data_IF_998155459916
#
_entry.id   IF_998155459916
#
_cell.length_a   1.000
_cell.length_b   1.000
_cell.length_c   1.000
_cell.angle_alpha   90.00
_cell.angle_beta   90.00
_cell.angle_gamma   90.00
#
_symmetry.space_group_name_H-M   'P 1'
#
loop_
_entity.id
_entity.type
_entity.pdbx_description
1 polymer ?
#
# COMPACT_ATOMS: atom_id res chain seq x y z
N UNK A 1 -16.99 20.54 -13.59
CA UNK A 1 -18.12 20.72 -14.40
C UNK A 1 -19.27 20.96 -14.07
N UNK A 2 -19.81 20.77 -13.56
CA UNK A 2 -21.53 20.92 -13.04
C UNK A 2 -21.70 21.93 -12.00
N UNK A 3 -20.97 21.67 -11.37
CA UNK A 3 -21.07 22.62 -9.93
C UNK A 3 -20.53 24.42 -10.44
N UNK A 4 -19.03 24.33 -11.39
CA UNK A 4 -18.63 25.65 -12.18
C UNK A 4 -20.49 25.90 -12.98
N UNK A 5 -20.84 25.04 -13.50
CA UNK A 5 -22.29 25.87 -14.23
C UNK A 5 -22.96 26.33 -13.55
N UNK A 6 -23.51 25.46 -12.26
CA UNK A 6 -24.43 26.39 -11.47
C UNK A 6 -24.35 27.19 -10.30
N UNK A 7 -23.19 27.46 -10.42
CA UNK A 7 -22.23 28.52 -9.90
C UNK A 7 -22.37 29.78 -11.10
N UNK A 8 -23.03 29.76 -12.27
CA UNK A 8 -23.11 30.67 -12.97
C UNK A 8 -21.85 31.02 -13.88
N UNK A 9 -20.76 30.61 -13.67
CA UNK A 9 -19.11 30.73 -14.35
C UNK A 9 -19.16 29.96 -15.88
N UNK A 10 -19.69 29.53 -15.96
CA UNK A 10 -19.35 29.07 -17.44
C UNK A 10 -20.70 29.73 -18.22
N UNK A 11 -20.79 30.45 -19.11
CA UNK A 11 -21.70 30.99 -19.96
C UNK A 11 -22.34 30.25 -21.16
N UNK A 12 -22.85 29.32 -21.08
CA UNK A 12 -23.44 28.29 -22.37
C UNK A 12 -24.64 28.01 -21.52
N UNK A 13 -25.60 27.02 -22.37
CA UNK A 13 -26.14 26.43 -22.26
C UNK A 13 -26.43 24.99 -21.33
N UNK A 14 -27.41 24.52 -20.83
CA UNK A 14 -27.03 23.18 -20.20
C UNK A 14 -27.40 22.18 -21.28
N UNK A 15 -28.27 23.02 -22.46
CA UNK A 15 -28.48 22.12 -23.87
C UNK A 15 -27.41 21.88 -23.98
N UNK A 16 -26.62 22.73 -24.50
CA UNK A 16 -24.97 22.70 -25.49
C UNK A 16 -24.37 21.76 -24.11
N UNK A 17 -24.07 21.66 -23.54
CA UNK A 17 -23.01 21.06 -22.68
C UNK A 17 -23.75 19.58 -22.77
N UNK A 18 -25.11 19.45 -22.89
CA UNK A 18 -25.58 18.07 -22.78
C UNK A 18 -25.83 17.69 -24.12
N UNK A 19 -25.93 17.88 -25.47
CA UNK A 19 -25.00 17.96 -26.78
C UNK A 19 -23.51 17.88 -27.10
N UNK A 20 -22.56 18.47 -26.02
CA UNK A 20 -21.57 18.29 -26.49
C UNK A 20 -21.16 17.03 -25.43
N UNK A 21 -21.59 16.20 -24.39
CA UNK A 21 -21.26 14.70 -23.88
C UNK A 21 -21.75 14.10 -24.92
N UNK A 22 -22.70 14.08 -25.56
CA UNK A 22 -23.30 13.03 -26.76
C UNK A 22 -22.67 12.83 -27.76
N UNK A 23 -22.48 14.38 -27.95
CA UNK A 23 -21.35 13.84 -29.42
C UNK A 23 -19.64 13.23 -28.84
N UNK A 24 -19.51 13.69 -27.84
CA UNK A 24 -17.97 12.98 -27.68
C UNK A 24 -18.15 11.24 -27.22
N UNK A 25 -19.53 10.89 -27.49
CA UNK A 25 -19.76 9.36 -27.43
C UNK A 25 -19.06 8.77 -26.27
N UNK A 26 -18.51 8.98 -25.17
CA UNK A 26 -18.19 7.62 -24.23
C UNK A 26 -18.58 8.46 -23.13
N UNK A 27 -19.26 7.24 -22.68
CA UNK A 27 -19.96 7.03 -21.33
C UNK A 27 -21.29 8.27 -20.82
N UNK A 28 -21.80 8.89 -22.01
CA UNK A 28 -23.31 9.40 -22.25
C UNK A 28 -23.23 9.41 -21.02
N UNK A 29 -24.41 8.49 -20.73
CA UNK A 29 -25.37 8.69 -18.74
C UNK A 29 -24.14 9.16 -17.85
N UNK A 30 -23.20 8.40 -17.81
CA UNK A 30 -22.30 8.69 -16.82
C UNK A 30 -22.07 9.96 -16.55
N UNK A 31 -21.49 10.61 -17.67
CA UNK A 31 -20.67 12.19 -17.59
C UNK A 31 -22.16 13.08 -17.81
N UNK A 32 -23.26 12.54 -17.85
CA UNK A 32 -24.81 13.50 -17.50
C UNK A 32 -24.83 13.16 -15.90
N UNK A 33 -24.64 12.31 -15.40
CA UNK A 33 -25.42 12.13 -14.02
C UNK A 33 -24.14 12.62 -13.01
N UNK A 34 -22.81 12.78 -13.71
CA UNK A 34 -21.74 13.54 -13.06
C UNK A 34 -22.13 15.13 -13.04
N UNK A 35 -22.48 15.64 -14.33
CA UNK A 35 -23.17 16.81 -14.37
C UNK A 35 -23.90 17.28 -13.62
N UNK A 36 -25.22 16.42 -13.52
CA UNK A 36 -26.19 16.52 -12.34
C UNK A 36 -26.02 16.45 -10.55
N UNK A 37 -24.88 15.84 -10.61
CA UNK A 37 -24.63 15.36 -8.96
C UNK A 37 -23.55 16.94 -8.90
N UNK A 38 -22.79 17.47 -9.65
CA UNK A 38 -22.07 18.53 -9.80
C UNK A 38 -22.85 20.10 -9.42
N UNK A 39 -24.26 20.13 -10.32
CA UNK A 39 -24.92 20.57 -9.79
C UNK A 39 -25.64 21.02 -8.52
N UNK A 40 -26.10 19.60 -7.99
CA UNK A 40 -26.81 19.26 -6.76
C UNK A 40 -26.04 19.84 -6.27
N UNK A 41 -24.74 19.73 -6.19
CA UNK A 41 -23.36 19.71 -5.13
C UNK A 41 -24.02 21.32 -4.17
N UNK A 42 -23.96 22.33 -5.77
CA UNK A 42 -24.20 23.78 -5.51
C UNK A 42 -25.15 23.93 -5.18
N UNK A 43 -26.32 23.71 -5.32
CA UNK A 43 -28.08 23.35 -4.90
C UNK A 43 -27.92 23.40 -3.73
N UNK A 44 -28.17 22.32 -3.17
CA UNK A 44 -28.15 21.43 -1.63
C UNK A 44 -26.89 20.70 -1.87
N UNK A 45 -25.73 21.22 -0.85
CA UNK A 45 -24.86 20.36 -0.86
C UNK A 45 -25.01 18.64 0.48
N UNK A 46 -25.71 18.86 1.33
CA UNK A 46 -26.25 18.31 2.04
C UNK A 46 -27.07 16.64 1.45
N UNK A 47 -27.46 17.26 0.24
CA UNK A 47 -27.68 15.57 -0.50
C UNK A 47 -26.50 15.43 -0.81
N UNK A 48 -25.54 16.09 -1.48
CA UNK A 48 -24.89 15.25 -2.37
C UNK A 48 -23.63 14.56 -1.02
N UNK A 49 -23.45 14.77 0.36
CA UNK A 49 -23.09 14.30 1.25
C UNK A 49 -23.82 13.04 1.75
N UNK A 50 -25.07 12.74 1.99
CA UNK A 50 -26.11 12.01 1.92
C UNK A 50 -26.00 11.26 1.51
N UNK A 51 -25.67 10.90 -0.05
CA UNK A 51 -25.44 9.90 -0.90
C UNK A 51 -23.95 9.34 -1.01
N UNK A 52 -23.25 10.03 -0.56
CA UNK A 52 -21.73 9.67 -0.27
C UNK A 52 -21.45 8.86 0.77
N UNK A 53 -22.24 9.65 1.88
CA UNK A 53 -22.52 8.63 2.93
C UNK A 53 -22.55 7.46 3.03
N UNK A 54 -24.28 7.44 2.36
CA UNK A 54 -24.78 5.87 2.22
C UNK A 54 -24.10 5.27 1.21
N UNK A 55 -23.30 5.40 -0.02
CA UNK A 55 -22.23 4.75 -1.08
C UNK A 55 -20.90 4.52 0.19
N UNK A 56 -20.82 5.07 1.38
CA UNK A 56 -19.63 4.09 2.06
C UNK A 56 -19.82 3.37 3.09
N UNK A 57 -21.17 3.22 3.12
CA UNK A 57 -21.58 1.87 4.19
C UNK A 57 -21.81 0.66 3.46
N UNK A 58 -21.74 0.61 2.26
CA UNK A 58 -21.84 -0.43 1.46
C UNK A 58 -20.14 -0.88 1.20
N UNK A 59 -19.27 -0.38 1.55
CA UNK A 59 -17.68 -0.60 1.36
C UNK A 59 -17.41 -1.18 2.64
N UNK A 60 -17.58 -2.25 2.72
CA UNK A 60 -17.49 -3.82 3.86
C UNK A 60 -15.59 -3.31 4.36
N UNK A 61 -14.77 -2.55 3.94
CA UNK A 61 -13.57 -2.23 4.23
C UNK A 61 -12.79 -1.83 5.11
N UNK A 62 -13.63 -1.31 6.15
CA UNK A 62 -12.92 -0.16 7.20
C UNK A 62 -13.03 -0.52 9.00
N UNK A 63 -13.45 -1.68 9.33
CA UNK A 63 -13.18 -1.88 10.56
C UNK A 63 -11.21 -1.22 11.30
N UNK A 64 -11.39 -0.40 11.39
CA UNK A 64 -10.03 0.34 11.52
C UNK A 64 -9.98 -0.67 13.04
N UNK A 65 -9.17 -1.69 13.14
CA UNK A 65 -8.23 -2.10 14.77
C UNK A 65 -8.30 -1.06 15.78
N UNK A 66 -8.96 -1.41 16.92
CA UNK A 66 -8.99 -0.15 17.56
C UNK A 66 -8.00 -0.62 18.83
N UNK A 67 -7.33 -1.86 18.99
CA UNK A 67 -5.79 -1.67 19.84
C UNK A 67 -5.09 -2.40 19.11
N UNK A 68 -3.66 -2.77 19.72
CA UNK A 68 -2.69 -2.91 19.07
C UNK A 68 -2.91 -4.47 18.96
N UNK A 69 -3.49 -5.59 19.70
CA UNK A 69 -3.73 -6.60 19.54
C UNK A 69 -4.38 -7.19 18.38
N UNK A 70 -5.40 -6.35 18.15
CA UNK A 70 -6.41 -6.45 17.03
C UNK A 70 -5.48 -6.27 15.73
N UNK A 71 -4.72 -5.09 15.76
CA UNK A 71 -3.66 -5.12 14.70
C UNK A 71 -2.46 -6.01 14.12
N UNK A 72 -2.72 -6.53 15.21
CA UNK A 72 -1.36 -7.89 15.26
C UNK A 72 -1.70 -9.21 14.78
N UNK A 73 -2.71 -9.24 15.42
CA UNK A 73 -4.10 -10.98 14.87
C UNK A 73 -4.20 -10.62 13.15
N UNK A 74 -5.27 -9.62 13.06
CA UNK A 74 -4.99 -8.98 11.74
C UNK A 74 -4.04 -9.56 10.69
N UNK A 75 -3.15 -8.47 11.11
CA UNK A 75 -1.99 -9.09 10.24
C UNK A 75 -1.16 -10.31 10.16
N UNK A 76 -1.30 -11.02 11.39
CA UNK A 76 -0.66 -12.19 11.41
C UNK A 76 -1.84 -13.18 10.25
N UNK A 77 -2.85 -13.07 10.43
CA UNK A 77 -3.76 -13.94 9.94
C UNK A 77 -3.58 -13.51 8.30
N UNK A 78 -3.22 -12.44 7.99
CA UNK A 78 -2.97 -11.58 6.75
C UNK A 78 -1.88 -12.51 5.63
N UNK A 79 -0.70 -12.56 6.73
CA UNK A 79 0.67 -13.10 6.61
C UNK A 79 0.64 -14.50 6.58
N UNK A 80 -0.60 -15.38 7.22
CA UNK A 80 -0.41 -16.79 7.00
C UNK A 80 -1.56 -17.13 5.99
N UNK A 81 -2.32 -16.49 5.29
CA UNK A 81 -2.87 -16.28 4.25
C UNK A 81 -1.78 -16.13 2.80
N UNK A 82 -0.86 -15.16 3.13
CA UNK A 82 -0.12 -14.53 2.33
C UNK A 82 1.20 -15.46 2.25
N UNK A 83 1.81 -16.15 2.74
CA UNK A 83 2.38 -16.89 2.96
C UNK A 83 2.19 -18.22 3.32
N UNK A 84 2.51 -18.67 4.83
CA UNK A 84 2.46 -20.06 5.32
C UNK A 84 2.32 -18.77 7.10
N UNK A 85 1.65 -20.19 8.03
CA UNK A 85 2.10 -19.90 9.36
C UNK A 85 3.25 -19.92 10.09
N UNK A 86 4.28 -20.12 9.18
CA UNK A 86 5.78 -19.92 10.10
C UNK A 86 6.02 -18.09 9.74
N UNK A 87 5.51 -17.74 8.51
CA UNK A 87 5.62 -16.62 8.26
C UNK A 87 5.28 -15.30 9.77
N UNK A 88 3.46 -15.57 9.87
CA UNK A 88 2.97 -15.36 10.89
C UNK A 88 3.68 -15.35 11.99
N UNK A 89 4.11 -16.61 12.35
CA UNK A 89 4.57 -16.93 13.68
C UNK A 89 6.00 -15.77 14.01
N UNK A 90 6.71 -15.57 12.51
CA UNK A 90 8.33 -14.96 13.22
C UNK A 90 7.58 -13.44 12.77
N UNK A 91 6.40 -13.27 12.55
CA UNK A 91 5.92 -12.03 13.41
C UNK A 91 5.96 -11.13 14.32
N UNK A 92 4.43 -12.71 14.70
CA UNK A 92 4.29 -12.37 16.18
C UNK A 92 5.45 -12.35 16.74
N UNK A 93 6.37 -13.14 16.78
CA UNK A 93 7.92 -13.64 18.31
C UNK A 93 8.85 -11.87 17.81
N UNK A 94 8.63 -11.47 16.55
CA UNK A 94 9.19 -9.83 16.76
C UNK A 94 8.78 -9.16 17.27
N UNK A 95 7.38 -9.17 17.46
CA UNK A 95 6.62 -8.08 18.07
C UNK A 95 6.63 -8.13 19.96
N UNK A 96 6.52 -9.20 20.04
CA UNK A 96 6.25 -9.67 21.51
C UNK A 96 7.61 -9.45 22.12
N UNK A 97 8.65 -9.65 21.69
CA UNK A 97 10.07 -9.19 21.85
C UNK A 97 9.82 -7.58 22.41
N UNK A 98 9.40 -6.93 21.55
CA UNK A 98 9.53 -5.32 21.36
C UNK A 98 8.35 -5.22 22.32
N UNK A 99 7.16 -5.21 22.89
CA UNK A 99 6.11 -5.05 23.46
C UNK A 99 6.90 -5.36 25.03
N UNK A 100 7.29 -6.43 25.07
CA UNK A 100 8.20 -7.08 26.57
C UNK A 100 9.30 -5.67 26.81
N UNK A 101 10.13 -5.21 25.77
CA UNK A 101 10.91 -4.48 25.93
C UNK A 101 10.46 -3.22 26.34
N UNK A 102 9.73 -2.58 25.48
CA UNK A 102 8.54 -1.18 25.75
C UNK A 102 8.11 -1.25 27.00
N UNK A 103 7.06 -2.08 27.50
CA UNK A 103 6.81 -2.51 28.52
C UNK A 103 7.79 -2.18 29.45
N UNK A 104 8.47 -2.57 29.55
CA UNK A 104 9.87 -2.62 30.83
C UNK A 104 9.92 -1.24 30.77
N UNK A 105 10.18 -0.97 29.99
CA UNK A 105 10.90 0.74 30.26
C UNK A 105 10.01 1.77 30.36
N UNK A 106 8.64 2.00 29.34
CA UNK A 106 7.68 2.69 29.69
C UNK A 106 6.44 2.33 29.72
N UNK A 107 6.06 2.05 31.26
CA UNK A 107 4.64 1.59 30.96
C UNK A 107 3.71 2.74 30.73
N UNK A 108 2.64 2.25 29.71
CA UNK A 108 1.44 2.42 28.95
C UNK A 108 1.98 3.16 27.76
N UNK A 109 3.60 3.03 26.88
CA UNK A 109 3.52 3.56 25.90
C UNK A 109 3.21 2.03 24.73
N UNK A 110 2.38 2.49 23.73
CA UNK A 110 2.56 1.49 22.55
C UNK A 110 3.37 1.75 22.03
N UNK A 111 3.80 3.30 21.56
CA UNK A 111 4.13 3.82 20.33
C UNK A 111 5.14 3.10 19.12
N UNK A 112 6.25 2.16 20.29
CA UNK A 112 7.43 1.43 19.42
C UNK A 112 6.78 0.11 18.69
N UNK A 113 5.68 -0.68 19.72
CA UNK A 113 5.09 -1.80 19.51
C UNK A 113 4.39 -1.69 17.87
N UNK A 114 3.38 -0.34 17.75
CA UNK A 114 2.46 0.19 17.02
C UNK A 114 3.30 -0.03 15.58
N UNK A 115 4.29 0.67 15.93
CA UNK A 115 5.36 1.19 14.66
C UNK A 115 5.52 -0.15 13.78
N UNK A 116 6.42 -1.03 14.89
CA UNK A 116 7.33 -2.57 14.58
C UNK A 116 5.98 -3.07 13.87
N UNK A 117 4.55 -3.21 14.52
CA UNK A 117 3.85 -4.39 14.00
C UNK A 117 3.38 -4.11 13.13
N UNK A 118 2.92 -2.31 12.24
CA UNK A 118 2.96 -1.93 11.30
C UNK A 118 3.55 -2.31 10.46
N UNK A 119 4.94 -1.84 10.37
CA UNK A 119 6.33 -1.73 9.54
C UNK A 119 6.80 -3.03 9.06
N UNK A 120 6.94 -3.80 10.01
CA UNK A 120 6.81 -5.43 9.83
C UNK A 120 6.66 -5.63 8.74
N UNK A 121 5.11 -6.09 9.27
CA UNK A 121 4.34 -6.19 8.34
C UNK A 121 4.55 -5.85 6.70
N UNK A 122 4.78 -4.90 6.92
CA UNK A 122 4.47 -3.99 5.45
C UNK A 122 6.58 -4.33 4.33
N UNK A 123 7.11 -4.87 5.33
CA UNK A 123 8.38 -5.16 4.94
C UNK A 123 8.10 -7.03 4.15
N UNK A 124 7.22 -7.47 5.21
CA UNK A 124 7.08 -9.11 5.30
C UNK A 124 6.26 -9.11 3.88
N UNK A 125 5.20 -8.16 3.82
CA UNK A 125 3.93 -8.62 3.25
C UNK A 125 3.70 -7.48 1.57
N UNK A 126 5.41 -8.11 0.67
CA UNK A 126 5.47 -7.12 -0.17
C UNK A 126 4.01 -7.71 -1.41
N UNK A 127 4.10 -6.95 -1.93
CA UNK A 127 3.05 -7.16 -3.20
C UNK A 127 3.57 -7.65 -4.53
N UNK A 128 4.08 -8.94 -4.47
CA UNK A 128 4.84 -9.57 -5.63
C UNK A 128 4.09 -9.55 -6.37
N UNK A 129 4.68 -10.94 -7.56
CA UNK A 129 3.72 -11.28 -8.36
C UNK A 129 2.75 -12.02 -8.39
N UNK A 130 2.81 -13.31 -7.22
CA UNK A 130 1.81 -14.24 -6.75
C UNK A 130 1.15 -13.23 -5.98
N UNK A 131 0.76 -12.57 -4.95
CA UNK A 131 0.17 -11.93 -4.33
C UNK A 131 -0.69 -10.28 -5.53
N UNK A 132 -0.35 -10.29 -6.14
CA UNK A 132 -0.97 -9.54 -7.69
C UNK A 132 -1.18 -10.39 -7.72
N UNK A 133 -1.01 -11.51 -8.60
CA UNK A 133 -2.06 -12.87 -9.37
C UNK A 133 -3.01 -13.14 -8.28
N UNK A 134 -2.44 -13.52 -6.78
CA UNK A 134 -3.73 -14.07 -5.75
C UNK A 134 -5.16 -13.22 -5.60
N UNK A 135 -4.90 -11.79 -5.16
CA UNK A 135 -5.59 -9.97 -5.59
C UNK A 135 -6.15 -10.17 -6.51
N UNK A 136 -6.12 -10.87 -8.02
CA UNK A 136 -7.00 -10.60 -9.39
C UNK A 136 -7.61 -11.55 -9.44
N UNK A 137 -7.48 -12.72 -8.61
CA UNK A 137 -8.28 -13.98 -8.99
C UNK A 137 -8.46 -14.53 -7.67
N UNK A 138 -8.87 -13.94 -6.39
CA UNK A 138 -9.48 -14.00 -5.24
C UNK A 138 -11.40 -14.10 -5.92
N UNK A 139 -11.86 -13.46 -7.10
CA UNK A 139 -13.07 -13.51 -7.28
C UNK A 139 -13.38 -11.71 -6.61
N UNK A 140 -12.78 -10.80 -5.71
CA UNK A 140 -12.96 -9.79 -5.33
C UNK A 140 -12.79 -9.13 -6.40
N UNK A 141 -12.30 -8.78 -7.19
CA UNK A 141 -12.02 -8.06 -8.20
C UNK A 141 -13.42 -8.41 -9.57
N UNK A 142 -13.68 -9.67 -9.55
CA UNK A 142 -14.50 -9.53 -10.34
C UNK A 142 -16.07 -9.44 -10.31
N UNK A 143 -16.13 -9.83 -8.67
CA UNK A 143 -17.31 -9.20 -8.42
C UNK A 143 -17.73 -7.41 -8.30
N UNK A 144 -16.36 -6.58 -8.07
CA UNK A 144 -16.40 -5.43 -8.15
C UNK A 144 -16.53 -5.03 -9.90
N UNK A 145 -15.77 -5.83 -10.65
CA UNK A 145 -16.40 -5.06 -11.58
C UNK A 145 -17.69 -5.49 -12.10
N UNK A 146 -18.52 -6.84 -12.14
CA UNK A 146 -19.72 -6.77 -12.12
C UNK A 146 -21.07 -6.26 -11.37
N UNK A 147 -20.26 -5.34 -10.15
CA UNK A 147 -20.85 -4.37 -10.00
C UNK A 147 -21.14 -3.22 -10.46
N UNK A 148 -19.65 -2.56 -11.05
CA UNK A 148 -19.44 -1.39 -11.54
C UNK A 148 -20.11 -1.46 -12.75
N UNK A 149 -19.76 -2.49 -13.87
CA UNK A 149 -19.91 -2.48 -15.46
C UNK A 149 -20.92 -3.15 -15.56
N UNK A 150 -21.46 -2.81 -16.80
CA UNK A 150 -22.99 -3.57 -17.66
C UNK A 150 -22.05 -4.76 -18.11
N UNK A 151 -23.49 -5.83 -18.23
CA UNK A 151 -22.77 -7.21 -18.64
C UNK A 151 -22.23 -7.15 -20.11
N UNK A 152 -21.36 -8.13 -20.25
CA UNK A 152 -20.57 -8.11 -21.97
C UNK A 152 -19.77 -7.60 -22.10
N UNK A 153 -18.85 -7.06 -21.12
CA UNK A 153 -17.57 -6.17 -21.30
C UNK A 153 -16.47 -7.59 -21.59
N UNK A 154 -15.44 -6.73 -22.15
CA UNK A 154 -13.97 -7.89 -21.97
C UNK A 154 -13.17 -7.52 -21.49
N UNK A 155 -12.56 -7.87 -20.37
CA UNK A 155 -11.49 -7.06 -19.91
C UNK A 155 -10.01 -7.41 -20.10
N UNK A 156 -9.31 -6.18 -19.85
CA UNK A 156 -8.20 -6.16 -20.60
C UNK A 156 -7.09 -5.61 -19.51
N UNK A 157 -5.94 -6.75 -18.60
CA UNK A 157 -5.20 -6.26 -18.20
C UNK A 157 -3.75 -5.76 -18.53
N UNK A 158 -3.27 -4.31 -18.77
CA UNK A 158 -2.46 -3.76 -18.72
C UNK A 158 -1.30 -3.84 -17.78
N UNK A 159 -0.31 -4.80 -18.41
CA UNK A 159 0.77 -5.42 -17.31
C UNK A 159 1.98 -5.34 -17.51
N UNK A 160 3.04 -4.81 -17.29
CA UNK A 160 4.47 -4.92 -17.24
C UNK A 160 5.22 -6.33 -16.73
N UNK A 161 5.15 -7.66 -17.22
CA UNK A 161 6.03 -8.60 -16.78
C UNK A 161 7.68 -8.52 -16.63
N UNK A 162 7.85 -8.37 -15.42
CA UNK A 162 9.28 -8.30 -14.93
C UNK A 162 10.26 -9.10 -15.93
N UNK A 163 9.50 -10.51 -16.50
CA UNK A 163 10.64 -10.96 -17.25
C UNK A 163 10.24 -10.61 -18.91
N UNK A 164 9.43 -10.02 -19.45
CA UNK A 164 8.96 -10.13 -20.88
C UNK A 164 8.66 -8.47 -20.86
N UNK A 165 8.90 -7.64 -20.46
CA UNK A 165 8.67 -5.83 -20.58
C UNK A 165 9.88 -5.48 -20.78
N UNK A 166 10.45 -5.14 -21.96
CA UNK A 166 11.15 -4.20 -22.31
C UNK A 166 11.16 -2.83 -21.74
N UNK A 167 12.54 -2.29 -21.33
CA UNK A 167 12.30 -0.68 -21.16
C UNK A 167 12.39 -0.19 -22.29
N UNK A 168 11.56 0.69 -22.13
CA UNK A 168 11.17 2.11 -22.97
C UNK A 168 12.23 2.54 -22.84
N UNK A 169 12.85 3.21 -24.35
CA UNK A 169 14.20 4.39 -24.09
C UNK A 169 13.45 5.64 -23.91
N UNK A 170 12.70 6.18 -24.49
CA UNK A 170 11.87 7.44 -24.15
C UNK A 170 11.92 7.86 -23.04
N UNK A 171 11.01 6.56 -22.13
CA UNK A 171 10.45 6.70 -20.59
C UNK A 171 11.56 6.47 -19.57
N UNK A 172 12.28 5.76 -20.00
CA UNK A 172 13.42 4.58 -18.65
C UNK A 172 12.44 3.88 -18.28
N UNK A 173 11.59 3.57 -18.34
CA UNK A 173 10.34 2.48 -17.63
C UNK A 173 9.76 1.02 -18.41
N UNK A 174 9.58 -0.18 -17.82
CA UNK A 174 9.17 -1.09 -18.36
C UNK A 174 7.63 -0.90 -19.42
N UNK A 175 7.69 -0.76 -20.71
CA UNK A 175 6.28 -0.98 -21.15
C UNK A 175 5.62 -1.91 -21.06
N UNK A 176 4.72 -1.45 -21.06
CA UNK A 176 2.75 -1.83 -20.50
C UNK A 176 2.61 -2.76 -21.60
N UNK A 177 1.59 -3.85 -21.54
CA UNK A 177 1.07 -4.52 -22.12
C UNK A 177 -0.28 -4.95 -22.52
N UNK A 178 -1.18 -4.63 -23.40
CA UNK A 178 -2.43 -5.41 -23.12
C UNK A 178 -2.64 -7.12 -23.17
N UNK A 179 -3.48 -7.56 -22.18
CA UNK A 179 -3.13 -8.73 -21.51
C UNK A 179 -4.93 -8.82 -21.94
N UNK A 180 -5.30 -9.79 -23.01
CA UNK A 180 -6.82 -10.36 -23.04
C UNK A 180 -7.04 -11.40 -22.13
N UNK A 181 -8.40 -11.83 -21.95
CA UNK A 181 -9.03 -12.73 -20.84
C UNK A 181 -8.18 -13.95 -20.53
N UNK A 182 -6.95 -14.07 -22.24
CA UNK A 182 -6.47 -15.55 -21.62
C UNK A 182 -5.45 -15.30 -20.50
N UNK A 183 -5.33 -14.35 -19.78
CA UNK A 183 -4.42 -14.10 -19.03
C UNK A 183 -4.89 -14.69 -17.96
N UNK A 184 -6.28 -14.76 -17.22
CA UNK A 184 -7.53 -15.13 -16.08
C UNK A 184 -6.35 -16.53 -15.53
N UNK A 185 -6.70 -17.55 -16.05
CA UNK A 185 -5.84 -18.63 -16.27
C UNK A 185 -4.14 -19.02 -15.74
N UNK A 186 -3.86 -18.20 -16.55
CA UNK A 186 -2.11 -17.82 -16.58
C UNK A 186 -2.44 -17.37 -15.11
N UNK A 187 -2.78 -16.18 -14.19
CA UNK A 187 -3.02 -15.75 -12.74
C UNK A 187 -3.38 -16.59 -11.64
N UNK A 188 -4.68 -17.28 -12.36
CA UNK A 188 -4.41 -18.41 -11.07
C UNK A 188 -3.67 -19.60 -11.04
N UNK A 189 -3.28 -19.96 -11.84
CA UNK A 189 -1.78 -20.59 -11.52
C UNK A 189 -0.83 -20.50 -11.00
N UNK A 190 -0.70 -18.79 -11.10
CA UNK A 190 0.21 -18.38 -10.53
C UNK A 190 -0.16 -17.48 -9.02
N UNK A 191 -0.89 -17.68 -8.42
CA UNK A 191 -1.51 -17.70 -7.67
C UNK A 191 -1.60 -18.63 -6.78
N UNK A 192 -1.17 -19.66 -7.07
CA UNK A 192 -1.38 -20.98 -6.57
C UNK A 192 0.37 -21.13 -6.07
N UNK A 193 1.26 -20.63 -6.61
CA UNK A 193 2.49 -20.89 -6.84
C UNK A 193 3.52 -19.69 -5.50
N UNK A 194 2.33 -19.53 -4.68
CA UNK A 194 3.09 -18.92 -3.46
C UNK A 194 3.96 -19.73 -3.19
N UNK A 195 4.12 -20.63 -2.94
CA UNK A 195 5.26 -21.82 -2.32
C UNK A 195 6.34 -21.40 -2.97
N UNK A 196 6.34 -21.64 -4.01
CA UNK A 196 7.93 -21.14 -4.71
C UNK A 196 8.63 -19.96 -4.47
N UNK A 197 8.06 -18.71 -3.94
CA UNK A 197 8.46 -17.69 -3.22
C UNK A 197 9.57 -17.91 -2.23
N UNK A 198 11.08 -17.06 -2.48
CA UNK A 198 11.97 -17.15 -2.06
C UNK A 198 12.53 -18.51 -2.24
N UNK A 199 11.79 -19.52 -2.76
CA UNK A 199 12.89 -21.00 -3.22
C UNK A 199 13.75 -20.67 -4.55
N UNK A 200 15.06 -21.73 -4.94
CA UNK A 200 15.18 -21.53 -5.83
C UNK A 200 14.94 -21.79 -6.97
N UNK A 201 13.67 -22.32 -7.03
CA UNK A 201 13.09 -22.31 -7.95
C UNK A 201 12.00 -21.09 -8.71
N UNK A 202 11.96 -20.23 -7.94
CA UNK A 202 11.40 -18.82 -7.76
C UNK A 202 11.76 -18.35 -9.14
N UNK A 203 11.27 -17.68 -10.37
CA UNK A 203 11.50 -16.97 -11.39
C UNK A 203 11.91 -15.76 -10.94
N UNK A 204 11.05 -15.37 -10.50
CA UNK A 204 10.90 -13.71 -10.22
C UNK A 204 12.17 -12.89 -8.90
N UNK A 205 12.84 -14.53 -8.08
CA UNK A 205 13.56 -14.26 -6.77
C UNK A 205 14.71 -13.16 -7.62
N UNK A 206 15.45 -13.86 -8.56
CA UNK A 206 17.19 -13.36 -8.85
C UNK A 206 16.38 -11.83 -9.51
N UNK A 207 15.63 -11.34 -9.59
CA UNK A 207 15.20 -10.22 -9.83
C UNK A 207 15.58 -9.16 -8.86
N UNK A 208 16.65 -7.87 -9.28
CA UNK A 208 17.15 -6.70 -8.18
C UNK A 208 16.21 -6.69 -6.87
N UNK A 209 15.01 -5.90 -7.68
CA UNK A 209 13.74 -5.92 -6.71
C UNK A 209 13.69 -6.80 -5.54
N UNK A 210 13.29 -8.08 -5.89
CA UNK A 210 13.13 -8.87 -5.08
C UNK A 210 14.56 -9.61 -4.01
N UNK A 211 15.79 -8.85 -4.65
CA UNK A 211 16.88 -9.04 -3.88
C UNK A 211 17.02 -8.15 -2.68
N UNK A 212 16.65 -6.31 -3.00
CA UNK A 212 16.28 -5.50 -2.04
C UNK A 212 15.39 -5.84 -1.44
N UNK A 213 14.57 -6.16 -1.62
CA UNK A 213 13.24 -6.34 -0.28
C UNK A 213 13.75 -7.23 0.33
N UNK A 214 14.76 -8.87 -0.02
CA UNK A 214 14.68 -9.45 0.90
C UNK A 214 16.07 -9.13 1.68
N UNK A 215 16.93 -8.08 1.19
CA UNK A 215 17.82 -7.37 2.28
C UNK A 215 17.35 -6.32 2.83
N UNK A 216 15.80 -6.11 2.59
CA UNK A 216 15.22 -4.95 3.55
C UNK A 216 14.80 -6.01 4.93
N UNK A 217 14.00 -6.53 4.49
CA UNK A 217 13.47 -7.52 6.04
C UNK A 217 15.01 -7.98 6.79
N UNK A 218 16.26 -8.09 6.47
CA UNK A 218 17.46 -8.36 7.22
C UNK A 218 17.65 -7.67 7.92
N UNK A 219 18.05 -6.02 6.94
CA UNK A 219 18.32 -5.21 7.80
C UNK A 219 17.56 -4.35 8.91
N UNK A 220 15.74 -4.64 8.27
CA UNK A 220 14.82 -4.03 9.53
C UNK A 220 14.69 -4.99 10.15
N UNK A 221 14.99 -6.40 10.34
CA UNK A 221 15.20 -7.18 11.75
C UNK A 221 16.65 -6.91 12.61
N UNK A 222 17.71 -6.62 11.94
CA UNK A 222 18.91 -6.15 12.34
C UNK A 222 18.29 -5.24 13.30
N UNK A 223 17.84 -3.84 12.68
CA UNK A 223 17.44 -2.21 13.70
C UNK A 223 16.67 -2.98 14.51
N UNK A 224 15.81 -3.63 14.65
CA UNK A 224 14.61 -4.06 15.58
C UNK A 224 15.68 -4.62 16.86
N UNK A 225 16.42 -5.72 16.39
CA UNK A 225 17.66 -6.11 17.05
C UNK A 225 18.31 -5.03 17.88
N UNK A 226 19.10 -4.45 16.95
CA UNK A 226 19.54 -3.03 17.86
C UNK A 226 18.95 -2.14 18.88
N UNK A 227 17.92 -1.83 18.34
CA UNK A 227 16.52 -0.96 19.23
C UNK A 227 16.75 -2.19 20.62
N UNK A 228 16.41 -3.17 20.41
CA UNK A 228 16.26 -3.93 21.49
C UNK A 228 17.31 -3.74 22.48
N UNK A 229 18.22 -3.90 22.00
CA UNK A 229 19.86 -4.08 23.05
C UNK A 229 20.25 -2.54 23.55
N UNK A 230 19.45 -1.35 23.29
CA UNK A 230 19.77 -0.17 23.14
C UNK A 230 18.54 0.61 23.63
N UNK A 231 17.40 0.02 23.81
CA UNK A 231 16.28 1.02 24.20
C UNK A 231 15.91 1.04 25.80
N UNK A 232 16.25 2.69 25.79
CA UNK A 232 16.46 3.45 26.95
C UNK A 232 15.12 4.48 26.43
N UNK A 233 14.65 5.69 27.82
CA UNK A 233 13.62 6.00 27.95
C UNK A 233 14.26 7.63 26.73
N UNK A 234 15.37 7.91 26.72
CA UNK A 234 15.64 9.12 26.04
C UNK A 234 15.98 8.56 24.00
N UNK A 235 16.42 7.11 23.84
CA UNK A 235 16.30 6.96 22.62
C UNK A 235 15.00 6.09 22.14
N UNK A 236 13.62 6.23 22.81
CA UNK A 236 12.58 5.90 22.39
C UNK A 236 11.91 6.19 21.19
N UNK A 237 11.97 7.86 21.34
CA UNK A 237 11.75 8.41 20.19
C UNK A 237 12.73 7.93 18.63
N UNK A 238 13.78 8.45 18.89
CA UNK A 238 14.65 7.56 17.72
C UNK A 238 14.80 6.19 17.48
N UNK A 239 14.50 5.29 18.13
CA UNK A 239 13.92 3.77 17.70
C UNK A 239 12.68 3.51 17.43
N UNK A 240 11.30 4.37 17.65
CA UNK A 240 10.24 4.40 16.95
C UNK A 240 10.59 5.17 15.32
N UNK A 241 10.99 6.19 15.33
CA UNK A 241 11.49 6.90 14.11
C UNK A 241 12.19 5.46 12.88
N UNK A 242 13.01 4.93 13.67
CA UNK A 242 13.70 3.46 13.08
C UNK A 242 12.87 2.42 12.62
N UNK A 243 12.13 2.37 13.23
CA UNK A 243 10.87 1.14 13.28
C UNK A 243 10.14 1.48 11.92
N UNK A 244 9.52 3.17 12.18
CA UNK A 244 8.99 3.37 10.92
C UNK A 244 9.25 3.69 9.30
N UNK A 245 10.82 3.51 9.27
CA UNK A 245 11.32 3.92 8.30
C UNK A 245 10.71 3.29 6.40
N UNK A 246 10.27 1.94 7.02
CA UNK A 246 9.21 1.19 6.16
C UNK A 246 8.04 2.33 5.50
N UNK A 247 7.53 3.24 6.40
CA UNK A 247 6.46 4.20 5.06
C UNK A 247 6.83 5.11 4.23
N UNK A 248 7.75 5.41 4.27
CA UNK A 248 8.65 5.91 3.76
C UNK A 248 9.08 5.87 1.82
N UNK A 249 9.03 4.22 2.20
CA UNK A 249 9.44 3.49 0.98
C UNK A 249 8.06 3.71 0.47
N UNK A 250 7.47 3.98 -0.63
CA UNK A 250 6.16 4.23 -1.44
C UNK A 250 6.41 4.19 -2.88
N UNK A 251 5.92 3.16 -4.23
CA UNK A 251 5.58 3.46 -5.29
C UNK A 251 6.20 2.01 -6.02
N UNK A 252 6.24 2.13 -6.84
CA UNK A 252 6.66 0.89 -7.85
C UNK A 252 7.72 1.17 -9.00
N UNK A 253 8.95 0.35 -9.07
CA UNK A 253 9.90 0.15 -10.24
C UNK A 253 10.65 1.09 -9.94
N UNK A 254 11.44 2.35 -10.38
CA UNK A 254 12.41 2.92 -10.41
C UNK A 254 11.87 4.14 -9.04
N UNK A 255 10.86 4.12 -8.86
CA UNK A 255 10.62 5.29 -7.84
C UNK A 255 10.62 4.45 -6.75
N UNK A 256 10.28 3.45 -6.15
CA UNK A 256 10.35 2.63 -5.32
C UNK A 256 11.96 2.30 -4.73
N UNK A 257 12.72 2.83 -6.12
CA UNK A 257 14.32 2.03 -5.94
C UNK A 257 15.11 3.70 -5.28
N UNK A 258 14.40 4.81 -5.44
CA UNK A 258 14.51 6.00 -5.51
C UNK A 258 14.42 5.87 -3.89
N UNK A 259 13.51 5.55 -3.53
CA UNK A 259 12.69 5.66 -2.10
C UNK A 259 13.43 4.86 -1.26
N UNK A 260 13.60 3.68 -1.75
CA UNK A 260 15.23 3.01 -1.18
C UNK A 260 16.38 3.48 -0.38
N UNK A 261 16.54 4.16 -1.47
CA UNK A 261 17.87 4.71 -1.27
C UNK A 261 17.85 5.93 -0.42
N UNK A 262 16.96 6.52 -0.65
CA UNK A 262 16.61 7.62 0.57
C UNK A 262 16.60 7.21 2.27
N UNK A 263 15.69 6.05 1.91
CA UNK A 263 15.23 5.34 3.36
C UNK A 263 16.61 5.12 4.03
N UNK A 264 17.44 4.03 2.99
CA UNK A 264 18.83 3.83 3.97
C UNK A 264 19.52 5.23 4.21
N UNK A 265 19.80 6.50 3.89
CA UNK A 265 20.56 7.80 4.40
C UNK A 265 19.90 7.75 5.69
N UNK A 266 18.66 7.83 5.82
CA UNK A 266 17.56 8.02 7.08
C UNK A 266 17.75 7.20 7.97
N UNK A 267 18.09 5.67 7.50
CA UNK A 267 18.04 4.67 8.52
C UNK A 267 19.65 4.55 9.53
N UNK A 268 20.76 4.78 8.51
CA UNK A 268 21.80 5.81 9.09
C UNK A 268 22.18 6.59 9.84
N UNK A 269 21.32 7.91 9.43
CA UNK A 269 21.07 8.84 10.52
C UNK A 269 20.39 8.44 11.90
N UNK A 270 19.48 7.50 12.00
CA UNK A 270 18.61 7.72 13.12
C UNK A 270 19.27 6.62 14.22
N UNK A 271 20.14 5.86 13.19
CA UNK A 271 20.78 4.62 14.00
C UNK A 271 22.09 5.57 14.90
N UNK A 272 22.70 6.01 14.15
CA UNK A 272 23.80 6.99 14.62
C UNK A 272 23.13 7.89 15.35
N UNK A 273 21.99 8.54 15.78
CA UNK A 273 21.34 9.21 16.48
C UNK A 273 21.31 8.26 18.19
N UNK A 274 20.68 7.30 17.58
CA UNK A 274 20.18 6.27 19.07
C UNK A 274 21.67 5.51 19.33
N UNK A 275 22.59 5.97 19.10
CA UNK A 275 23.78 4.99 19.46
C UNK A 275 24.73 6.21 19.71
N UNK A 276 24.72 7.80 19.31
CA UNK A 276 25.62 8.63 19.96
C UNK A 276 25.28 8.92 21.46
N UNK A 277 25.95 8.94 22.81
CA UNK A 277 25.93 9.17 24.14
C UNK A 277 24.82 10.46 23.89
N UNK A 278 23.97 10.69 24.86
CA UNK A 278 23.41 12.03 24.89
C UNK A 278 24.38 12.68 24.60
N UNK A 279 24.22 14.25 23.89
CA UNK A 279 25.43 14.54 23.63
C UNK A 279 25.53 16.03 25.52
N UNK A 280 26.75 15.80 25.71
CA UNK A 280 27.14 15.99 27.22
C UNK A 280 26.23 17.56 27.16
N UNK A 281 25.29 17.77 27.70
CA UNK A 281 24.65 19.30 27.87
C UNK A 281 25.97 20.17 28.56
N UNK A 282 26.30 21.24 27.12
CA UNK A 282 27.14 22.36 26.90
C UNK A 282 27.67 22.69 28.32
N UNK A 283 29.05 22.18 28.68
CA UNK A 283 30.27 22.15 29.73
C UNK A 283 30.94 23.10 29.07
N UNK A 284 30.36 24.00 28.53
CA UNK A 284 32.29 25.13 28.23
C UNK A 284 30.98 26.60 27.95
N UNK A 285 31.28 27.15 29.06
CA UNK A 285 31.56 28.80 29.09
C UNK A 285 30.21 29.35 29.50
#
# INVERSE_FOLDING_TARGET
LGAAYQAGLIPISSTAIDQAIALNGVSIEANRKALAIGRTLVADENAVLKMIRVGRHTQRHQHISASLEEVIERRAEHLRVYQNEALANRYCELIDRVCVAESSLLAGSTALSEAVARNYHKVLAIKDEYEVARLFTDGAFERSLRQTFEDGGKVSLHLAPPLLSRIDPSTGRPKKRAFGPWVWPLLRVLAKGKVLRGTWFDPFSRLEERRRERRLIRDYEGDIGLILERLEPASHGPATALAGIPEEIRGYGPVKMAALDAAGRRRESLIAAMTSPPAQAAAAQ
#
